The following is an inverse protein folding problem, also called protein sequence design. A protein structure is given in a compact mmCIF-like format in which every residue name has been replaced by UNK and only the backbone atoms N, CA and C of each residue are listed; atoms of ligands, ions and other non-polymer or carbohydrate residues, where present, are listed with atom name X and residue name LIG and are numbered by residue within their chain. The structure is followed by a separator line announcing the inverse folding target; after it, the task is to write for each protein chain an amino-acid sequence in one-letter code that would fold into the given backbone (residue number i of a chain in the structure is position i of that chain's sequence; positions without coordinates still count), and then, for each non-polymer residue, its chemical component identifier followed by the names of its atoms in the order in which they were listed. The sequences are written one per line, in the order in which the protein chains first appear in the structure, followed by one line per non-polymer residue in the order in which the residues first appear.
data_IF_425736389643
#
_entry.id   IF_425736389643
#
_cell.length_a   1.000
_cell.length_b   1.000
_cell.length_c   1.000
_cell.angle_alpha   90.00
_cell.angle_beta   90.00
_cell.angle_gamma   90.00
#
_symmetry.space_group_name_H-M   'P 1'
#
loop_
_entity.id
_entity.type
_entity.pdbx_description
1 polymer ?
#
# COMPACT_ATOMS: atom_id res chain seq x y z
N UNK A 1 -48.92 47.86 -42.38
CA UNK A 1 -48.77 48.33 -43.76
C UNK A 1 -49.32 47.35 -44.92
N UNK A 2 -50.56 46.31 -44.65
CA UNK A 2 -51.84 46.66 -45.53
C UNK A 2 -51.87 47.18 -46.83
N UNK A 3 -51.29 46.00 -47.68
CA UNK A 3 -52.17 45.74 -48.85
C UNK A 3 -52.98 44.47 -48.31
N UNK A 4 -54.17 44.63 -48.70
CA UNK A 4 -55.46 44.15 -48.70
C UNK A 4 -55.95 43.33 -50.28
N UNK A 5 -54.90 42.48 -50.84
CA UNK A 5 -55.00 41.63 -51.93
C UNK A 5 -56.32 41.08 -52.07
N UNK A 6 -57.81 41.35 -52.58
CA UNK A 6 -58.83 40.54 -52.86
C UNK A 6 -58.47 39.70 -54.02
N UNK A 7 -58.00 38.60 -53.76
CA UNK A 7 -57.70 37.54 -54.34
C UNK A 7 -58.78 36.50 -54.72
N UNK A 8 -59.60 37.55 -55.64
CA UNK A 8 -60.98 36.85 -56.32
C UNK A 8 -60.52 35.56 -56.75
N UNK A 9 -60.90 34.16 -56.28
CA UNK A 9 -60.68 32.68 -56.82
C UNK A 9 -60.64 32.97 -58.56
N UNK A 10 -59.28 32.44 -59.48
CA UNK A 10 -59.86 32.25 -60.76
C UNK A 10 -60.68 31.77 -61.67
N UNK A 11 -61.54 30.55 -60.38
CA UNK A 11 -62.38 29.95 -60.89
C UNK A 11 -64.08 30.56 -61.26
N UNK A 12 -63.94 31.62 -60.72
CA UNK A 12 -65.56 32.76 -60.43
C UNK A 12 -65.21 32.85 -61.84
N UNK A 13 -63.78 33.39 -62.33
CA UNK A 13 -63.44 34.27 -63.63
C UNK A 13 -64.20 33.37 -64.54
N UNK A 14 -63.38 31.91 -64.63
CA UNK A 14 -63.45 30.96 -65.92
C UNK A 14 -64.97 30.69 -65.69
N UNK A 15 -65.27 30.13 -65.01
CA UNK A 15 -66.98 30.40 -64.64
C UNK A 15 -67.55 31.19 -65.76
N UNK A 16 -67.44 32.28 -65.49
CA UNK A 16 -67.94 33.93 -66.54
C UNK A 16 -67.72 33.97 -67.58
N UNK A 17 -66.16 33.45 -68.05
CA UNK A 17 -66.04 33.06 -68.97
C UNK A 17 -66.47 31.68 -70.14
N UNK A 18 -66.81 30.68 -69.67
CA UNK A 18 -67.51 29.83 -69.97
C UNK A 18 -68.95 29.87 -70.22
N UNK A 19 -69.38 30.53 -69.31
CA UNK A 19 -70.78 31.23 -69.36
C UNK A 19 -70.99 32.35 -70.89
N UNK A 20 -69.81 32.91 -70.69
CA UNK A 20 -69.96 34.58 -71.97
C UNK A 20 -69.48 33.52 -73.18
N UNK A 21 -68.71 32.41 -72.87
CA UNK A 21 -68.71 31.39 -74.44
C UNK A 21 -69.45 30.47 -74.45
N UNK A 22 -70.19 29.98 -73.77
CA UNK A 22 -71.80 29.36 -74.20
C UNK A 22 -72.35 30.59 -74.55
N UNK A 23 -72.61 31.68 -74.16
CA UNK A 23 -73.44 32.93 -74.82
C UNK A 23 -72.91 33.33 -75.96
N UNK A 24 -71.74 33.09 -76.36
CA UNK A 24 -71.22 33.20 -78.15
C UNK A 24 -71.33 32.36 -78.96
N UNK A 25 -71.63 31.18 -78.38
CA UNK A 25 -72.00 30.07 -79.16
C UNK A 25 -73.26 30.01 -79.66
N UNK A 26 -74.17 30.46 -78.57
CA UNK A 26 -76.10 30.70 -78.82
C UNK A 26 -76.52 31.84 -78.96
N UNK A 27 -75.41 32.03 -80.83
CA UNK A 27 -75.73 33.24 -81.29
C UNK A 27 -77.12 33.15 -82.43
N UNK A 28 -78.12 33.06 -82.09
CA UNK A 28 -79.53 32.97 -82.61
C UNK A 28 -80.08 33.69 -81.74
N UNK A 29 -80.66 34.88 -81.96
CA UNK A 29 -81.75 36.13 -81.24
C UNK A 29 -83.27 34.84 -80.72
N UNK A 30 -83.65 33.85 -80.93
CA UNK A 30 -84.54 33.10 -80.69
C UNK A 30 -83.92 32.23 -79.63
N UNK A 31 -82.48 31.68 -79.22
CA UNK A 31 -82.40 31.13 -78.38
C UNK A 31 -81.76 31.90 -76.56
N UNK A 32 -81.72 33.44 -77.18
CA UNK A 32 -81.52 34.06 -75.73
C UNK A 32 -83.19 33.68 -75.05
N UNK A 33 -83.62 34.00 -75.85
CA UNK A 33 -85.33 34.72 -75.07
C UNK A 33 -85.53 32.94 -74.11
N UNK A 34 -85.53 31.95 -75.27
CA UNK A 34 -85.30 30.39 -74.39
C UNK A 34 -84.78 30.30 -73.11
N UNK A 35 -83.26 30.52 -73.33
CA UNK A 35 -82.37 30.67 -72.54
C UNK A 35 -83.04 31.65 -70.93
N UNK A 36 -83.52 32.56 -71.30
CA UNK A 36 -83.64 33.43 -70.27
C UNK A 36 -84.90 33.11 -69.44
N UNK A 37 -86.32 32.62 -70.36
CA UNK A 37 -87.47 31.77 -70.28
C UNK A 37 -87.07 30.77 -69.06
N UNK A 38 -85.96 29.58 -69.52
CA UNK A 38 -85.59 28.42 -68.93
C UNK A 38 -84.68 28.61 -67.61
N UNK A 39 -83.63 29.28 -67.98
CA UNK A 39 -82.77 29.65 -66.81
C UNK A 39 -83.69 30.60 -65.22
N UNK A 40 -84.28 31.05 -65.65
CA UNK A 40 -84.96 31.90 -64.53
C UNK A 40 -85.68 30.75 -63.56
N UNK A 41 -86.80 30.07 -63.92
CA UNK A 41 -86.86 29.11 -62.87
C UNK A 41 -86.76 28.09 -62.78
N UNK A 42 -85.26 27.60 -63.75
CA UNK A 42 -84.25 26.97 -62.95
C UNK A 42 -83.50 27.63 -61.50
N UNK A 43 -82.76 28.64 -62.03
CA UNK A 43 -82.21 29.35 -60.83
C UNK A 43 -82.84 29.98 -59.75
N UNK A 44 -84.74 30.35 -59.85
CA UNK A 44 -85.36 30.35 -58.71
C UNK A 44 -85.64 28.86 -57.79
N UNK A 45 -85.60 27.93 -58.43
CA UNK A 45 -85.93 26.58 -58.18
C UNK A 45 -84.56 26.04 -57.04
N UNK A 46 -83.07 26.25 -57.59
CA UNK A 46 -82.04 25.93 -57.33
C UNK A 46 -82.27 26.84 -55.89
N UNK A 47 -82.73 27.68 -55.87
CA UNK A 47 -82.30 28.91 -54.87
C UNK A 47 -83.26 28.18 -53.50
N UNK A 48 -84.63 28.05 -53.71
CA UNK A 48 -85.47 27.67 -52.80
C UNK A 48 -85.77 26.07 -51.55
N UNK A 49 -84.62 25.21 -52.45
CA UNK A 49 -84.46 24.10 -51.04
C UNK A 49 -85.26 23.52 -51.35
N UNK A 50 -86.90 23.90 -51.95
CA UNK A 50 -87.77 22.65 -51.78
C UNK A 50 -88.37 22.70 -53.42
N UNK A 51 -88.22 20.97 -53.49
CA UNK A 51 -88.36 20.34 -54.63
C UNK A 51 -89.65 20.20 -55.46
N UNK A 52 -90.07 21.20 -55.59
CA UNK A 52 -91.06 21.71 -56.95
C UNK A 52 -90.96 20.73 -58.08
N UNK A 53 -91.88 19.97 -58.71
CA UNK A 53 -92.04 19.11 -59.78
C UNK A 53 -92.14 20.30 -61.06
N UNK A 54 -91.16 20.54 -62.01
CA UNK A 54 -91.65 21.58 -62.71
C UNK A 54 -92.61 21.21 -63.70
N UNK A 55 -93.23 22.25 -64.13
CA UNK A 55 -94.18 21.99 -65.18
C UNK A 55 -93.95 20.79 -66.05
N UNK A 56 -95.12 20.21 -66.71
CA UNK A 56 -94.59 19.69 -68.19
C UNK A 56 -93.93 20.59 -69.39
N UNK A 57 -94.48 21.71 -69.34
CA UNK A 57 -94.67 22.80 -70.47
C UNK A 57 -92.66 23.13 -70.17
N UNK A 58 -92.42 23.48 -68.35
CA UNK A 58 -90.86 23.49 -68.45
C UNK A 58 -90.16 22.45 -68.48
N UNK A 59 -90.10 21.45 -68.06
CA UNK A 59 -89.66 20.01 -68.17
C UNK A 59 -89.61 19.69 -69.97
N UNK A 60 -90.11 19.80 -70.57
CA UNK A 60 -90.19 19.86 -71.83
C UNK A 60 -89.18 21.39 -72.09
N UNK A 61 -89.13 22.25 -72.30
CA UNK A 61 -88.32 23.13 -72.38
C UNK A 61 -87.35 22.83 -71.33
N UNK A 62 -86.40 22.18 -70.94
CA UNK A 62 -85.45 21.47 -70.00
C UNK A 62 -84.56 20.75 -70.75
N UNK A 63 -85.45 20.01 -71.23
CA UNK A 63 -85.26 19.05 -72.24
C UNK A 63 -84.57 19.38 -73.36
N UNK A 64 -85.26 20.04 -73.88
CA UNK A 64 -84.80 20.35 -75.13
C UNK A 64 -83.34 21.19 -75.30
N UNK A 65 -83.13 21.91 -74.24
CA UNK A 65 -81.59 22.75 -74.10
C UNK A 65 -80.82 21.41 -73.75
N UNK A 66 -81.07 20.92 -72.68
CA UNK A 66 -80.11 19.72 -72.53
C UNK A 66 -79.89 18.28 -73.15
N UNK A 67 -80.42 18.35 -73.98
CA UNK A 67 -80.49 17.68 -75.66
C UNK A 67 -79.51 18.14 -76.40
N UNK A 68 -79.59 19.38 -76.41
CA UNK A 68 -78.85 20.03 -77.25
C UNK A 68 -77.17 20.21 -76.90
N UNK A 69 -77.34 20.22 -75.18
CA UNK A 69 -76.19 20.07 -74.73
C UNK A 69 -75.66 18.71 -74.42
N UNK A 70 -75.67 17.92 -74.88
CA UNK A 70 -75.69 17.02 -75.37
C UNK A 70 -74.60 16.26 -76.78
N UNK A 71 -75.54 17.21 -77.49
CA UNK A 71 -75.29 17.15 -78.46
C UNK A 71 -74.02 18.09 -79.19
N UNK A 72 -74.29 18.87 -78.24
CA UNK A 72 -72.85 19.91 -78.23
C UNK A 72 -71.36 18.88 -78.05
N UNK A 73 -71.52 18.79 -76.24
CA UNK A 73 -70.85 17.90 -76.29
C UNK A 73 -70.02 16.45 -77.09
N UNK A 74 -70.98 15.96 -77.40
CA UNK A 74 -70.78 14.76 -78.42
C UNK A 74 -69.73 15.41 -79.94
N UNK A 75 -70.15 16.40 -80.23
CA UNK A 75 -69.52 16.94 -81.43
C UNK A 75 -67.59 17.27 -81.04
N UNK A 76 -67.81 18.32 -79.72
CA UNK A 76 -66.90 18.28 -79.04
C UNK A 76 -66.00 17.42 -78.73
N UNK A 77 -66.48 16.09 -78.25
CA UNK A 77 -66.11 14.72 -78.60
C UNK A 77 -65.28 14.15 -79.45
N UNK A 78 -66.35 14.21 -80.56
CA UNK A 78 -65.47 13.93 -81.98
C UNK A 78 -64.73 15.00 -82.65
N UNK A 79 -64.58 16.30 -82.01
CA UNK A 79 -63.90 17.28 -82.40
C UNK A 79 -62.10 16.69 -82.12
N UNK A 80 -61.99 16.60 -80.03
CA UNK A 80 -61.20 16.60 -79.63
C UNK A 80 -60.82 14.82 -78.92
N UNK A 81 -60.56 13.79 -80.07
CA UNK A 81 -60.45 12.46 -79.51
C UNK A 81 -59.14 12.51 -78.87
N UNK A 82 -59.32 11.57 -77.59
CA UNK A 82 -57.70 10.96 -76.96
C UNK A 82 -56.88 10.19 -77.67
N UNK A 83 -57.22 10.18 -78.76
CA UNK A 83 -56.24 9.50 -79.47
C UNK A 83 -54.77 9.87 -79.86
N UNK A 84 -53.77 9.86 -79.08
CA UNK A 84 -52.74 8.85 -79.81
C UNK A 84 -52.02 8.12 -78.36
N UNK A 85 -52.61 7.15 -78.20
CA UNK A 85 -51.66 5.85 -77.93
C UNK A 85 -52.47 4.84 -78.96
N UNK A 86 -51.69 3.45 -79.54
CA UNK A 86 -51.88 2.97 -80.75
C UNK A 86 -53.14 1.58 -80.43
N UNK A 87 -53.58 1.64 -81.00
CA UNK A 87 -54.17 0.42 -81.72
C UNK A 87 -54.10 0.30 -83.39
N UNK A 88 -53.09 -0.43 -83.75
CA UNK A 88 -53.09 -1.03 -84.99
C UNK A 88 -54.77 -2.12 -84.53
N UNK A 89 -55.49 -2.37 -85.88
CA UNK A 89 -56.55 -3.22 -85.81
C UNK A 89 -57.44 -2.62 -86.33
N UNK A 90 -57.72 -2.36 -87.62
CA UNK A 90 -59.16 -1.88 -88.65
C UNK A 90 -58.87 -2.96 -89.50
N UNK A 91 -59.45 -4.17 -89.90
CA UNK A 91 -59.89 -4.72 -90.56
C UNK A 91 -61.43 -5.63 -90.35
N UNK A 92 -61.85 -4.64 -91.03
CA UNK A 92 -62.85 -5.18 -91.74
C UNK A 92 -64.58 -4.33 -91.11
N UNK A 93 -64.94 -3.21 -91.37
CA UNK A 93 -66.24 -2.78 -91.50
C UNK A 93 -66.57 -1.46 -92.78
N UNK A 94 -67.59 -2.18 -93.40
CA UNK A 94 -68.46 -0.75 -94.06
C UNK A 94 -67.81 0.32 -94.64
N UNK A 95 -67.99 0.22 -96.27
CA UNK A 95 -67.56 1.98 -96.91
C UNK A 95 -68.48 3.07 -96.24
N UNK A 96 -70.01 2.64 -95.67
CA UNK A 96 -70.34 4.18 -95.31
C UNK A 96 -69.20 4.70 -93.95
N UNK A 97 -68.98 3.78 -92.89
CA UNK A 97 -67.85 3.89 -91.58
C UNK A 97 -66.93 4.20 -92.36
N UNK A 98 -66.08 4.25 -93.68
CA UNK A 98 -64.71 4.97 -93.95
C UNK A 98 -65.34 6.63 -94.35
N UNK A 99 -66.82 7.46 -94.26
CA UNK A 99 -66.55 8.77 -94.32
C UNK A 99 -66.85 9.09 -93.71
N UNK A 100 -67.51 8.33 -92.46
CA UNK A 100 -66.94 9.32 -90.43
C UNK A 100 -66.08 8.98 -90.41
N UNK A 101 -65.17 8.09 -90.37
CA UNK A 101 -63.76 7.85 -90.17
C UNK A 101 -63.32 8.79 -90.94
N UNK A 102 -63.15 9.29 -92.31
CA UNK A 102 -62.49 9.74 -92.66
C UNK A 102 -62.84 11.62 -92.54
N UNK A 103 -64.13 12.03 -91.89
CA UNK A 103 -64.61 13.41 -91.88
C UNK A 103 -64.00 13.33 -90.00
N UNK A 104 -63.84 12.41 -89.14
CA UNK A 104 -63.48 12.47 -88.14
C UNK A 104 -61.62 12.75 -88.26
N UNK A 105 -61.24 12.04 -89.20
CA UNK A 105 -59.96 11.91 -89.62
C UNK A 105 -59.05 13.45 -90.01
N UNK A 106 -60.26 14.41 -91.19
CA UNK A 106 -60.10 15.44 -91.29
C UNK A 106 -60.00 16.27 -90.27
N UNK A 107 -61.27 16.23 -89.19
CA UNK A 107 -61.20 17.08 -88.29
C UNK A 107 -60.39 16.99 -87.43
N UNK A 108 -59.43 16.03 -87.19
CA UNK A 108 -58.58 15.60 -85.74
C UNK A 108 -57.06 16.33 -86.75
N UNK A 109 -56.94 16.07 -87.90
CA UNK A 109 -55.79 16.65 -88.46
C UNK A 109 -56.09 18.10 -88.17
N UNK A 110 -56.91 18.38 -88.56
CA UNK A 110 -57.21 20.44 -88.63
C UNK A 110 -56.53 20.56 -87.14
N UNK A 111 -57.37 19.56 -86.13
CA UNK A 111 -57.47 20.31 -84.70
C UNK A 111 -56.17 19.66 -84.43
N UNK A 112 -55.37 18.94 -84.70
CA UNK A 112 -54.19 18.53 -84.14
C UNK A 112 -53.20 19.58 -84.87
N UNK A 113 -53.31 20.02 -85.64
CA UNK A 113 -52.35 21.65 -86.47
C UNK A 113 -52.58 22.70 -85.51
N UNK A 114 -53.51 22.93 -85.53
CA UNK A 114 -53.80 24.05 -84.31
C UNK A 114 -53.65 23.93 -82.63
N UNK A 115 -53.73 22.48 -82.39
CA UNK A 115 -52.95 21.78 -81.17
C UNK A 115 -51.57 22.31 -80.65
N UNK A 116 -51.35 21.36 -81.95
CA UNK A 116 -49.50 21.97 -81.68
C UNK A 116 -48.85 23.29 -81.88
N UNK A 117 -50.21 24.40 -81.77
CA UNK A 117 -49.57 26.10 -81.80
C UNK A 117 -49.71 26.29 -80.22
N UNK A 118 -50.02 25.37 -79.61
CA UNK A 118 -50.61 26.04 -77.90
C UNK A 118 -50.43 24.30 -77.48
N UNK A 119 -49.29 24.63 -76.49
CA UNK A 119 -48.48 23.28 -75.81
C UNK A 119 -49.38 22.90 -74.62
N UNK A 120 -50.77 21.48 -75.28
CA UNK A 120 -51.25 20.91 -74.01
C UNK A 120 -51.22 19.44 -74.36
N UNK A 121 -50.82 19.49 -72.79
CA UNK A 121 -50.08 17.91 -72.53
C UNK A 121 -50.96 16.30 -72.78
N UNK A 122 -50.44 15.55 -72.90
CA UNK A 122 -51.24 14.48 -73.50
C UNK A 122 -52.07 13.64 -72.07
N UNK A 123 -51.89 14.20 -70.62
CA UNK A 123 -52.11 14.89 -69.50
C UNK A 123 -53.38 15.24 -69.26
N UNK A 124 -53.47 16.19 -69.81
CA UNK A 124 -54.97 17.99 -69.96
C UNK A 124 -55.34 17.38 -70.97
N UNK A 125 -55.42 16.75 -72.05
CA UNK A 125 -56.33 16.14 -73.31
C UNK A 125 -57.23 14.83 -72.34
N UNK A 126 -56.24 14.01 -71.28
CA UNK A 126 -56.87 12.67 -71.13
C UNK A 126 -58.26 13.31 -69.92
N UNK A 127 -57.30 14.11 -69.19
CA UNK A 127 -58.20 14.92 -68.51
C UNK A 127 -59.83 15.78 -68.44
N UNK A 128 -59.62 16.33 -69.63
CA UNK A 128 -60.48 17.40 -70.48
C UNK A 128 -61.27 16.44 -71.64
N UNK A 129 -60.99 14.88 -71.34
CA UNK A 129 -61.91 14.21 -72.19
C UNK A 129 -62.67 12.97 -70.77
N UNK A 130 -61.94 13.09 -69.83
CA UNK A 130 -63.06 12.35 -68.67
C UNK A 130 -64.00 13.66 -68.23
N UNK A 131 -63.18 14.77 -68.02
CA UNK A 131 -64.50 16.01 -67.23
C UNK A 131 -65.70 16.04 -68.63
N UNK A 132 -65.29 16.39 -69.92
CA UNK A 132 -66.35 15.95 -71.18
C UNK A 132 -67.42 14.92 -71.01
N UNK A 133 -67.17 13.77 -70.69
CA UNK A 133 -67.30 12.60 -70.28
C UNK A 133 -68.52 12.54 -69.16
N UNK A 134 -67.57 12.85 -67.76
CA UNK A 134 -68.35 13.19 -66.94
C UNK A 134 -69.48 14.24 -67.02
N UNK A 135 -69.49 15.38 -67.60
CA UNK A 135 -70.39 16.65 -67.51
C UNK A 135 -71.29 15.37 -68.90
N UNK A 136 -70.94 14.70 -69.60
CA UNK A 136 -72.20 14.00 -70.78
C UNK A 136 -73.09 13.42 -70.10
N UNK A 137 -72.22 12.77 -69.11
CA UNK A 137 -73.19 11.69 -68.03
C UNK A 137 -74.04 11.88 -66.92
N UNK A 138 -73.48 13.28 -66.25
CA UNK A 138 -74.41 14.01 -65.55
C UNK A 138 -75.70 14.37 -66.58
N UNK A 139 -75.46 15.09 -67.41
CA UNK A 139 -76.55 15.88 -68.43
C UNK A 139 -77.63 14.78 -68.81
N UNK A 140 -77.02 13.46 -68.97
CA UNK A 140 -77.90 12.43 -69.76
C UNK A 140 -78.69 11.92 -68.31
N UNK A 141 -78.07 11.74 -67.50
CA UNK A 141 -78.90 11.51 -66.13
C UNK A 141 -80.14 12.74 -65.98
N UNK A 142 -79.77 13.70 -65.81
CA UNK A 142 -81.12 15.13 -65.36
C UNK A 142 -81.79 15.26 -66.75
N UNK A 143 -81.31 15.03 -68.21
CA UNK A 143 -82.64 14.71 -69.11
C UNK A 143 -83.50 13.78 -68.65
N UNK A 144 -82.83 12.47 -68.51
CA UNK A 144 -83.75 11.14 -68.33
C UNK A 144 -84.42 11.98 -67.02
N UNK A 145 -83.80 11.92 -65.74
CA UNK A 145 -84.59 12.20 -64.47
C UNK A 145 -85.72 12.85 -64.97
N UNK A 146 -85.65 14.39 -65.64
CA UNK A 146 -86.41 15.24 -66.10
C UNK A 146 -87.69 14.67 -66.77
N UNK A 147 -86.93 14.03 -67.81
CA UNK A 147 -88.60 13.11 -69.22
C UNK A 147 -89.06 12.76 -68.18
N UNK A 148 -88.80 11.88 -67.00
CA UNK A 148 -89.41 10.81 -66.01
C UNK A 148 -89.97 11.44 -64.57
N UNK A 149 -89.43 12.02 -64.25
CA UNK A 149 -89.85 12.38 -63.09
C UNK A 149 -90.33 14.06 -62.80
N UNK A 150 -89.78 15.06 -63.45
CA UNK A 150 -89.51 16.26 -63.63
C UNK A 150 -88.85 16.85 -62.42
N UNK A 151 -87.89 16.19 -62.26
CA UNK A 151 -87.17 16.14 -61.12
C UNK A 151 -85.31 16.30 -61.39
N UNK A 152 -84.17 17.14 -60.90
CA UNK A 152 -83.07 17.37 -61.43
C UNK A 152 -82.40 17.04 -60.08
N UNK A 153 -82.35 15.99 -59.25
CA UNK A 153 -81.90 15.53 -58.21
C UNK A 153 -80.34 15.06 -58.73
N UNK A 154 -80.14 14.20 -59.54
CA UNK A 154 -78.99 13.80 -60.34
C UNK A 154 -77.96 15.24 -60.19
N UNK A 155 -77.92 15.90 -61.00
CA UNK A 155 -77.26 17.46 -60.87
C UNK A 155 -77.01 17.66 -59.62
N UNK A 156 -78.32 18.07 -58.30
CA UNK A 156 -77.40 18.31 -57.36
C UNK A 156 -76.71 17.28 -56.73
N UNK A 157 -77.27 16.35 -56.61
CA UNK A 157 -76.06 15.64 -56.42
C UNK A 157 -74.62 14.74 -56.78
N UNK A 158 -74.42 15.85 -58.13
CA UNK A 158 -73.34 15.55 -59.11
C UNK A 158 -72.73 17.12 -58.57
N UNK A 159 -72.97 17.96 -58.25
CA UNK A 159 -72.54 19.66 -58.18
C UNK A 159 -72.02 19.26 -56.61
N UNK A 160 -73.34 18.32 -55.55
CA UNK A 160 -72.66 18.47 -54.44
C UNK A 160 -71.59 17.31 -54.06
N UNK A 161 -71.07 16.46 -54.89
CA UNK A 161 -70.25 15.60 -54.81
C UNK A 161 -68.92 15.89 -55.09
N UNK A 162 -69.07 17.12 -56.36
CA UNK A 162 -67.74 17.36 -56.70
C UNK A 162 -67.38 18.76 -55.76
N UNK A 163 -68.48 19.32 -55.04
CA UNK A 163 -67.88 20.34 -53.96
C UNK A 163 -67.00 19.51 -52.61
N UNK A 164 -67.30 18.73 -52.46
CA UNK A 164 -67.03 17.81 -51.44
C UNK A 164 -65.24 17.19 -52.32
N UNK A 165 -65.64 16.79 -53.48
CA UNK A 165 -64.22 16.41 -53.63
C UNK A 165 -63.34 17.23 -53.50
N UNK A 166 -63.53 18.59 -54.50
CA UNK A 166 -62.37 20.02 -53.74
C UNK A 166 -62.49 20.13 -52.86
N UNK A 167 -63.16 19.84 -51.54
CA UNK A 167 -63.02 20.32 -50.37
C UNK A 167 -62.07 19.09 -49.55
N UNK A 168 -62.62 17.75 -50.03
CA UNK A 168 -60.90 17.15 -49.28
C UNK A 168 -59.59 16.97 -50.21
N UNK A 169 -59.56 17.33 -51.68
CA UNK A 169 -58.76 17.95 -52.47
C UNK A 169 -57.85 19.25 -51.53
N UNK A 170 -58.16 20.12 -51.26
CA UNK A 170 -57.73 21.20 -50.21
C UNK A 170 -57.30 20.59 -48.96
N UNK A 171 -58.40 19.96 -48.14
CA UNK A 171 -58.07 19.57 -46.96
C UNK A 171 -56.16 18.36 -47.21
N UNK A 172 -56.12 17.72 -48.54
CA UNK A 172 -54.66 16.51 -48.76
C UNK A 172 -54.01 17.84 -48.79
N UNK A 173 -54.03 18.77 -49.44
CA UNK A 173 -53.04 19.41 -50.14
C UNK A 173 -52.32 19.88 -48.50
N UNK A 174 -53.52 20.53 -48.04
CA UNK A 174 -53.08 21.34 -46.47
C UNK A 174 -52.24 20.11 -45.39
N UNK A 175 -52.35 19.38 -45.83
CA UNK A 175 -51.88 18.25 -44.64
C UNK A 175 -50.45 17.43 -45.13
N UNK A 176 -50.49 17.48 -46.52
CA UNK A 176 -49.09 17.66 -47.20
C UNK A 176 -48.21 18.37 -47.07
N UNK A 177 -48.38 19.55 -47.43
CA UNK A 177 -47.41 20.68 -47.05
C UNK A 177 -47.19 20.73 -45.33
N UNK A 178 -48.44 20.91 -44.75
CA UNK A 178 -47.83 20.67 -43.13
C UNK A 178 -46.77 19.40 -43.12
N UNK A 179 -47.29 18.34 -43.54
CA UNK A 179 -45.82 17.31 -43.28
C UNK A 179 -44.60 17.09 -44.14
N UNK A 180 -44.31 18.05 -44.65
CA UNK A 180 -43.33 18.85 -45.60
C UNK A 180 -42.53 19.41 -44.77
N UNK A 181 -42.78 20.42 -44.08
CA UNK A 181 -43.05 21.55 -43.10
C UNK A 181 -42.34 20.89 -41.92
N UNK A 182 -42.96 19.89 -40.94
CA UNK A 182 -42.76 18.78 -40.58
C UNK A 182 -41.19 18.21 -40.82
N UNK A 183 -41.62 17.28 -41.62
CA UNK A 183 -40.09 16.16 -42.10
C UNK A 183 -39.13 17.19 -42.57
N UNK A 184 -39.41 18.72 -42.88
CA UNK A 184 -38.20 19.41 -43.19
C UNK A 184 -37.44 19.96 -41.18
N UNK A 185 -38.42 19.73 -40.65
CA UNK A 185 -37.97 20.84 -39.32
C UNK A 185 -37.25 19.64 -38.86
N UNK A 186 -37.97 18.15 -38.45
CA UNK A 186 -37.19 17.09 -37.95
C UNK A 186 -35.75 16.42 -38.68
N UNK A 187 -35.89 16.80 -40.16
CA UNK A 187 -34.20 16.27 -40.92
C UNK A 187 -33.64 17.79 -40.27
N UNK A 188 -33.55 19.05 -40.25
CA UNK A 188 -32.97 19.93 -39.63
C UNK A 188 -32.34 19.40 -37.86
N UNK A 189 -33.20 18.86 -37.17
CA UNK A 189 -33.23 18.46 -35.54
C UNK A 189 -32.39 17.33 -35.49
N UNK A 190 -32.48 16.67 -36.45
CA UNK A 190 -31.78 15.52 -36.27
C UNK A 190 -30.58 15.66 -36.78
N UNK A 191 -30.22 16.65 -37.95
CA UNK A 191 -28.59 17.27 -38.30
C UNK A 191 -27.89 17.84 -37.16
N UNK A 192 -28.82 18.47 -36.54
CA UNK A 192 -28.20 19.72 -35.16
C UNK A 192 -27.87 18.81 -34.26
N UNK A 193 -28.82 17.47 -33.60
CA UNK A 193 -28.32 16.74 -33.09
C UNK A 193 -26.61 15.75 -33.02
N UNK A 194 -27.10 15.06 -34.49
CA UNK A 194 -26.00 14.30 -34.80
C UNK A 194 -24.56 15.98 -34.89
N UNK A 195 -24.60 16.67 -35.40
CA UNK A 195 -23.43 17.83 -35.08
C UNK A 195 -22.83 18.02 -33.63
N UNK A 196 -23.99 18.20 -33.04
CA UNK A 196 -23.85 18.18 -31.23
C UNK A 196 -22.66 16.99 -30.82
N UNK A 197 -23.36 15.81 -31.32
CA UNK A 197 -22.99 14.55 -30.60
C UNK A 197 -21.51 14.30 -31.39
N UNK A 198 -21.32 14.86 -32.61
CA UNK A 198 -19.95 15.19 -33.01
C UNK A 198 -18.74 15.64 -32.25
N UNK A 199 -19.31 16.87 -31.63
CA UNK A 199 -18.87 17.99 -31.19
C UNK A 199 -18.53 17.14 -29.44
N UNK A 200 -19.12 17.02 -28.86
CA UNK A 200 -19.52 15.89 -27.78
C UNK A 200 -18.26 14.99 -27.54
N UNK A 201 -18.15 14.20 -28.85
CA UNK A 201 -17.16 12.89 -29.02
C UNK A 201 -15.82 13.55 -29.10
N UNK A 202 -15.37 14.91 -29.85
CA UNK A 202 -14.37 15.56 -29.93
C UNK A 202 -13.64 15.99 -28.52
N UNK A 203 -14.70 16.82 -27.97
CA UNK A 203 -14.44 17.51 -26.96
C UNK A 203 -14.08 15.99 -25.91
N UNK A 204 -14.35 14.66 -25.32
CA UNK A 204 -14.48 13.59 -24.68
C UNK A 204 -12.41 13.11 -25.08
N UNK A 205 -12.78 12.55 -26.82
CA UNK A 205 -11.18 12.45 -27.15
C UNK A 205 -10.44 12.94 -26.93
N UNK A 206 -10.11 14.05 -26.88
CA UNK A 206 -9.30 15.31 -26.38
C UNK A 206 -8.96 15.54 -24.88
N UNK A 207 -9.91 15.54 -23.72
CA UNK A 207 -9.83 14.95 -22.47
C UNK A 207 -9.12 13.21 -22.67
N UNK A 208 -9.91 12.67 -23.07
CA UNK A 208 -8.81 11.53 -23.03
C UNK A 208 -7.30 11.51 -23.33
N UNK A 209 -7.40 11.83 -24.38
CA UNK A 209 -6.00 11.88 -25.26
C UNK A 209 -4.78 13.57 -23.80
N UNK A 210 -5.45 13.83 -22.69
CA UNK A 210 -4.85 14.75 -22.22
C UNK A 210 -4.54 14.10 -20.91
N UNK A 211 -5.69 13.39 -20.68
CA UNK A 211 -5.46 12.29 -19.40
C UNK A 211 -4.66 11.24 -19.38
N UNK A 212 -4.37 10.81 -20.79
CA UNK A 212 -3.25 9.89 -20.75
C UNK A 212 -1.82 10.27 -21.01
N UNK A 213 -1.72 11.94 -21.79
CA UNK A 213 -0.44 12.44 -21.15
C UNK A 213 0.14 12.67 -19.82
N UNK A 214 -0.98 13.18 -19.01
CA UNK A 214 -0.81 13.41 -17.56
C UNK A 214 -0.55 12.06 -16.85
N UNK A 215 -1.00 10.93 -17.53
CA UNK A 215 -0.48 9.47 -16.66
C UNK A 215 0.55 9.11 -17.29
N UNK A 216 0.94 9.70 -18.18
CA UNK A 216 2.49 8.99 -19.03
C UNK A 216 3.79 9.46 -17.96
N UNK A 217 3.01 10.91 -17.84
CA UNK A 217 3.98 12.26 -17.27
C UNK A 217 4.57 11.12 -15.93
N UNK A 218 3.18 11.28 -14.72
CA UNK A 218 3.18 10.60 -13.75
C UNK A 218 3.77 9.50 -13.87
N UNK A 219 3.83 8.15 -14.56
CA UNK A 219 4.22 7.36 -14.57
C UNK A 219 5.94 7.52 -14.68
N UNK A 220 6.23 8.25 -15.55
CA UNK A 220 7.49 8.60 -15.75
C UNK A 220 8.57 9.16 -14.52
N UNK A 221 7.73 10.42 -13.88
CA UNK A 221 8.11 10.68 -12.83
C UNK A 221 8.27 9.57 -11.66
N UNK A 222 7.10 9.09 -11.56
CA UNK A 222 7.27 8.27 -10.14
C UNK A 222 8.12 6.74 -10.36
N UNK A 223 8.24 6.53 -11.46
CA UNK A 223 9.67 5.52 -12.19
C UNK A 223 10.88 6.07 -11.83
N UNK A 224 11.31 7.34 -11.76
CA UNK A 224 12.29 8.37 -11.67
C UNK A 224 12.39 8.35 -9.91
N UNK A 225 11.47 9.30 -8.97
CA UNK A 225 11.65 9.11 -7.96
C UNK A 225 11.93 8.06 -7.43
N UNK A 226 10.95 6.67 -7.89
CA UNK A 226 11.37 5.27 -7.24
C UNK A 226 12.53 5.14 -7.34
N UNK A 227 13.36 5.44 -8.27
CA UNK A 227 15.12 4.57 -8.61
C UNK A 227 15.65 5.66 -7.77
N UNK A 228 15.56 6.93 -7.84
CA UNK A 228 16.25 7.92 -6.63
C UNK A 228 16.54 7.52 -5.22
N UNK A 229 15.51 7.15 -4.75
CA UNK A 229 14.73 7.25 -3.27
C UNK A 229 15.52 5.53 -3.08
N UNK A 230 15.34 4.62 -4.18
CA UNK A 230 15.88 3.41 -3.92
C UNK A 230 17.83 3.54 -3.81
N UNK A 231 18.48 4.09 -5.13
CA UNK A 231 19.74 4.54 -4.82
C UNK A 231 19.80 5.13 -3.95
N UNK A 232 19.63 6.08 -3.23
CA UNK A 232 19.41 7.40 -1.91
C UNK A 232 19.78 5.83 -0.51
N UNK A 233 18.73 5.46 -0.65
CA UNK A 233 19.02 4.51 0.74
C UNK A 233 19.67 3.73 0.67
N UNK A 234 19.81 2.98 -0.68
CA UNK A 234 20.88 2.00 -0.67
C UNK A 234 22.49 2.71 -0.80
N UNK A 235 22.83 4.09 -1.08
CA UNK A 235 23.85 4.35 -0.61
C UNK A 235 24.44 4.52 0.75
N UNK A 236 23.08 4.97 1.51
CA UNK A 236 23.25 5.43 3.19
C UNK A 236 23.03 4.08 3.58
N UNK A 237 22.91 3.33 3.54
CA UNK A 237 23.09 1.66 4.44
C UNK A 237 24.15 1.00 4.16
N UNK A 238 25.05 1.61 2.53
CA UNK A 238 26.40 0.72 2.27
C UNK A 238 27.37 1.79 3.04
N UNK A 239 27.10 3.10 3.50
CA UNK A 239 28.01 3.63 3.95
C UNK A 239 28.16 3.56 5.59
N UNK A 240 26.52 3.29 5.87
CA UNK A 240 26.51 2.77 7.32
C UNK A 240 26.79 2.06 7.69
N UNK A 241 26.94 0.14 6.66
CA UNK A 241 27.25 -0.36 6.86
C UNK A 241 29.30 -0.15 6.89
N UNK A 242 29.78 0.60 6.00
CA UNK A 242 31.37 0.85 6.05
C UNK A 242 31.66 1.51 7.00
N UNK A 243 31.11 2.43 7.95
CA UNK A 243 31.23 2.63 9.05
C UNK A 243 31.50 1.89 10.29
N UNK A 244 30.47 1.06 10.43
CA UNK A 244 29.88 0.03 11.22
C UNK A 244 31.42 -1.09 11.13
N UNK A 245 31.50 -1.91 9.92
CA UNK A 245 33.00 -2.25 9.75
C UNK A 245 34.10 -1.83 9.88
N UNK A 246 34.56 -0.45 9.58
CA UNK A 246 35.67 0.15 9.94
C UNK A 246 35.54 0.48 11.20
N UNK A 247 34.87 0.75 11.97
CA UNK A 247 34.88 0.77 13.77
C UNK A 247 35.27 -0.47 14.43
N UNK A 248 34.51 -1.75 13.65
CA UNK A 248 34.76 -2.98 14.08
C UNK A 248 36.16 -3.36 14.15
N UNK A 249 36.26 -3.36 12.98
CA UNK A 249 37.67 -3.53 13.13
C UNK A 249 38.68 -2.91 13.99
N UNK A 250 38.79 -1.32 14.17
CA UNK A 250 38.91 -0.85 15.17
C UNK A 250 39.07 -1.37 16.69
N UNK A 251 38.06 -1.64 16.55
CA UNK A 251 37.61 -2.14 17.94
C UNK A 251 38.20 -3.41 18.11
N UNK A 252 38.70 -4.51 17.26
CA UNK A 252 39.23 -5.69 16.96
C UNK A 252 40.63 -5.49 17.25
N UNK A 253 41.29 -4.75 16.71
CA UNK A 253 42.52 -3.96 16.75
C UNK A 253 43.01 -3.87 18.09
N UNK A 254 41.96 -3.03 18.90
CA UNK A 254 42.47 -2.77 20.10
C UNK A 254 42.42 -3.50 21.23
N UNK A 255 41.31 -4.63 20.73
CA UNK A 255 41.14 -5.86 21.60
C UNK A 255 42.25 -7.05 21.57
N UNK A 256 42.54 -7.18 20.46
CA UNK A 256 44.03 -7.60 19.93
C UNK A 256 45.55 -7.28 20.64
N UNK A 257 45.31 -5.75 20.86
CA UNK A 257 46.13 -5.19 21.32
C UNK A 257 46.25 -5.66 22.85
N UNK A 258 44.77 -5.43 23.72
CA UNK A 258 44.69 -5.38 25.06
C UNK A 258 45.37 -6.64 25.26
N UNK A 259 44.76 -7.93 24.34
CA UNK A 259 44.98 -9.01 25.06
C UNK A 259 46.50 -9.26 25.14
N UNK A 260 47.32 -9.00 24.22
CA UNK A 260 49.08 -9.07 24.00
C UNK A 260 49.36 -8.62 25.33
N UNK A 261 49.04 -7.24 25.62
CA UNK A 261 49.38 -6.77 26.91
C UNK A 261 49.33 -7.63 28.36
N UNK A 262 47.48 -7.72 28.03
CA UNK A 262 47.44 -9.25 29.35
C UNK A 262 47.93 -9.99 29.42
N UNK A 263 48.57 -10.71 28.13
CA UNK A 263 49.54 -11.97 28.24
C UNK A 263 50.55 -11.53 28.95
N UNK A 264 51.35 -10.77 28.45
CA UNK A 264 52.52 -9.66 28.86
C UNK A 264 53.05 -10.03 30.53
N UNK A 265 51.24 -9.35 30.87
CA UNK A 265 51.99 -8.90 32.37
C UNK A 265 51.62 -9.54 33.26
N UNK A 266 50.53 -10.91 32.65
CA UNK A 266 50.40 -12.23 33.75
C UNK A 266 52.01 -13.19 33.11
N UNK A 267 52.47 -12.98 31.99
CA UNK A 267 53.66 -13.76 32.49
C UNK A 267 54.65 -13.05 33.16
N UNK A 268 54.92 -11.38 33.32
CA UNK A 268 55.68 -10.93 34.15
C UNK A 268 55.23 -11.06 35.67
N UNK A 269 53.85 -11.34 36.05
CA UNK A 269 53.67 -11.44 37.12
C UNK A 269 54.17 -13.13 37.41
N UNK A 270 53.94 -13.86 36.78
CA UNK A 270 54.60 -15.76 37.04
C UNK A 270 56.21 -15.47 37.40
N UNK A 271 56.90 -14.46 36.82
CA UNK A 271 57.96 -14.48 37.00
C UNK A 271 58.35 -13.76 38.11
N UNK A 272 57.75 -12.77 38.60
CA UNK A 272 57.98 -12.39 39.60
C UNK A 272 57.48 -13.34 41.28
N UNK A 273 56.35 -14.02 41.05
CA UNK A 273 55.85 -15.14 41.94
C UNK A 273 56.46 -16.13 41.84
N UNK A 274 57.52 -16.54 40.84
CA UNK A 274 58.77 -17.45 40.95
C UNK A 274 59.89 -17.14 42.00
N UNK A 275 60.37 -16.09 41.62
CA UNK A 275 61.25 -15.35 42.59
C UNK A 275 60.78 -15.03 43.90
N UNK A 276 59.51 -14.99 44.35
CA UNK A 276 58.99 -14.67 45.53
C UNK A 276 59.15 -16.02 46.41
N UNK A 277 58.39 -17.33 45.65
CA UNK A 277 58.50 -18.31 45.93
C UNK A 277 59.80 -18.74 46.61
N UNK A 278 61.12 -18.99 45.50
CA UNK A 278 62.10 -19.20 46.10
C UNK A 278 62.68 -18.16 47.12
N UNK A 279 62.32 -17.05 47.18
CA UNK A 279 62.78 -16.27 48.20
C UNK A 279 62.26 -16.70 49.39
N UNK A 280 61.10 -16.68 49.21
CA UNK A 280 60.25 -17.47 50.87
C UNK A 280 60.63 -18.38 51.04
N UNK A 281 60.68 -20.00 50.10
CA UNK A 281 61.56 -20.93 50.75
C UNK A 281 62.96 -20.81 51.13
N UNK A 282 63.74 -19.83 50.08
CA UNK A 282 64.95 -19.90 51.35
C UNK A 282 65.08 -19.32 53.00
N UNK A 283 64.25 -17.86 52.70
CA UNK A 283 64.41 -17.43 54.02
C UNK A 283 63.33 -18.02 55.46
N UNK A 284 62.61 -19.84 55.08
CA UNK A 284 62.18 -20.22 55.57
C UNK A 284 63.61 -21.65 56.02
N UNK A 285 63.92 -22.07 55.01
CA UNK A 285 65.24 -22.60 55.39
C UNK A 285 66.39 -22.11 56.54
N UNK A 286 66.53 -20.88 55.62
CA UNK A 286 67.74 -20.42 56.37
C UNK A 286 67.25 -19.99 58.04
N UNK A 287 65.98 -19.59 58.05
CA UNK A 287 65.49 -19.44 59.14
C UNK A 287 65.12 -20.76 60.14
N UNK A 288 65.15 -21.76 59.72
CA UNK A 288 64.86 -23.10 60.36
C UNK A 288 66.41 -23.14 60.28
N UNK A 289 67.49 -23.46 59.66
CA UNK A 289 68.90 -23.93 59.96
C UNK A 289 69.09 -23.16 61.23
N UNK A 290 69.21 -21.82 61.01
CA UNK A 290 69.29 -20.82 62.24
C UNK A 290 69.04 -21.38 63.29
N UNK A 291 67.21 -21.30 63.75
CA UNK A 291 66.82 -22.00 64.76
C UNK A 291 67.52 -23.18 65.18
N UNK A 292 67.80 -24.36 64.64
CA UNK A 292 68.18 -25.45 64.44
C UNK A 292 69.59 -25.40 65.55
N UNK A 293 70.10 -24.47 65.06
CA UNK A 293 71.94 -23.79 65.56
C UNK A 293 71.54 -23.42 66.78
N UNK A 294 70.51 -22.06 66.88
CA UNK A 294 70.32 -22.30 67.95
C UNK A 294 69.78 -22.88 69.18
N UNK A 295 69.16 -23.51 68.95
CA UNK A 295 68.27 -24.90 69.52
C UNK A 295 69.53 -25.84 69.93
N UNK A 296 70.75 -26.74 68.91
CA UNK A 296 71.76 -27.31 69.30
C UNK A 296 72.58 -26.36 70.38
N UNK A 297 72.72 -25.27 70.55
CA UNK A 297 73.96 -24.60 70.90
C UNK A 297 72.85 -24.48 72.34
N UNK A 298 72.27 -24.10 72.70
CA UNK A 298 71.18 -23.96 73.96
C UNK A 298 70.82 -25.36 74.62
N UNK A 299 70.96 -26.30 73.90
CA UNK A 299 71.44 -27.99 74.30
C UNK A 299 72.68 -28.07 74.74
N UNK A 300 73.63 -27.81 74.23
CA UNK A 300 75.30 -27.70 74.41
C UNK A 300 75.61 -26.68 75.74
N UNK A 301 74.81 -25.68 75.54
CA UNK A 301 74.80 -24.37 77.37
C UNK A 301 74.09 -25.60 78.10
N UNK A 302 72.93 -25.81 77.94
CA UNK A 302 72.38 -26.84 79.26
C UNK A 302 73.36 -28.13 79.50
N UNK A 303 73.64 -28.61 78.72
CA UNK A 303 75.16 -29.97 79.30
C UNK A 303 75.50 -29.25 79.58
N UNK A 304 76.46 -28.54 79.36
CA UNK A 304 77.62 -27.93 80.16
C UNK A 304 77.38 -27.46 81.36
N UNK A 305 76.11 -26.56 81.44
CA UNK A 305 76.09 -26.06 83.15
C UNK A 305 75.59 -27.27 83.68
N UNK A 306 74.77 -28.39 83.18
CA UNK A 306 74.79 -29.67 84.09
C UNK A 306 76.17 -30.25 84.07
N UNK A 307 76.90 -30.41 83.13
CA UNK A 307 78.33 -31.46 83.97
C UNK A 307 79.10 -30.20 85.00
N UNK A 308 79.01 -29.12 84.87
CA UNK A 308 79.28 -28.23 85.51
C UNK A 308 79.12 -27.82 86.93
N UNK A 309 77.40 -28.13 86.99
CA UNK A 309 76.83 -28.40 88.63
C UNK A 309 76.93 -29.79 89.19
N UNK A 310 77.43 -30.35 88.38
CA UNK A 310 77.94 -32.07 88.96
C UNK A 310 79.32 -31.69 89.31
N UNK A 311 80.37 -31.37 88.37
CA UNK A 311 81.14 -31.21 89.34
C UNK A 311 81.69 -30.56 89.95
N UNK A 312 80.79 -29.40 90.37
CA UNK A 312 80.69 -28.52 91.33
C UNK A 312 79.81 -29.54 92.44
N UNK A 313 78.86 -30.21 92.85
CA UNK A 313 78.81 -31.27 93.69
C UNK A 313 79.63 -32.51 94.07
N UNK A 314 80.65 -32.94 92.90
CA UNK A 314 81.91 -33.91 93.46
C UNK A 314 82.99 -33.21 94.25
N UNK A 315 83.27 -31.83 93.70
CA UNK A 315 84.11 -31.50 94.42
C UNK A 315 83.84 -30.68 96.19
N UNK A 316 82.56 -30.67 95.89
CA UNK A 316 81.74 -30.51 97.69
C UNK A 316 81.65 -31.54 98.29
N UNK A 317 81.63 -32.34 97.72
CA UNK A 317 81.55 -33.90 98.07
C UNK A 317 83.56 -34.66 98.48
N UNK A 318 84.35 -34.32 97.88
CA UNK A 318 85.61 -34.53 98.02
C UNK A 318 85.82 -33.58 99.46
N UNK A 319 85.44 -32.32 99.38
CA UNK A 319 85.74 -31.77 100.15
C UNK A 319 85.39 -31.83 101.23
N UNK A 320 84.33 -31.82 101.48
CA UNK A 320 83.62 -32.94 102.28
C UNK A 320 84.07 -34.61 102.88
N UNK A 321 84.43 -35.25 102.32
CA UNK A 321 85.54 -36.30 102.43
C UNK A 321 86.52 -36.43 103.58
N UNK A 322 87.67 -34.54 102.41
CA UNK A 322 88.85 -34.62 103.33
C UNK A 322 88.92 -33.95 104.42
N UNK A 323 87.91 -33.52 104.62
CA UNK A 323 87.42 -32.60 106.05
C UNK A 323 87.15 -33.48 107.38
N UNK A 324 86.18 -34.57 106.54
CA UNK A 324 85.98 -36.06 107.49
C UNK A 324 87.32 -36.41 107.95
N UNK A 325 88.09 -37.04 107.24
CA UNK A 325 89.29 -37.58 107.33
C UNK A 325 90.45 -36.83 107.97
N UNK A 326 90.67 -35.30 107.90
CA UNK A 326 91.53 -34.61 108.59
C UNK A 326 90.61 -34.32 110.55
N UNK A 327 89.06 -34.50 110.15
CA UNK A 327 88.72 -34.47 111.89
C UNK A 327 88.68 -35.69 112.54
N UNK A 328 88.45 -37.05 111.65
CA UNK A 328 88.62 -38.33 112.00
C UNK A 328 90.27 -38.43 112.88
N UNK A 329 91.35 -38.23 111.90
CA UNK A 329 92.84 -38.24 112.12
C UNK A 329 93.48 -36.96 113.71
N UNK A 330 92.37 -36.20 113.71
CA UNK A 330 92.48 -35.08 114.64
C UNK A 330 91.67 -36.07 116.01
N UNK A 331 90.69 -36.20 115.78
CA UNK A 331 90.06 -37.31 116.77
C UNK A 331 90.70 -38.44 117.15
N UNK A 332 91.99 -38.82 116.75
CA UNK A 332 92.50 -40.59 116.52
C UNK A 332 93.42 -39.70 116.96
N UNK A 333 94.13 -38.82 116.98
CA UNK A 333 95.69 -38.20 117.67
C UNK A 333 94.77 -37.38 118.89
N UNK A 334 94.29 -36.85 119.39
CA UNK A 334 93.07 -36.42 120.84
C UNK A 334 92.78 -37.41 121.47
N UNK A 335 92.57 -38.67 121.01
CA UNK A 335 92.15 -40.21 122.05
C UNK A 335 93.30 -40.71 122.15
N UNK A 336 94.80 -40.58 121.55
CA UNK A 336 96.12 -41.42 121.79
C UNK A 336 96.72 -40.11 122.83
N UNK A 337 96.68 -39.23 122.68
CA UNK A 337 96.94 -38.18 123.74
C UNK A 337 96.66 -38.04 125.18
N UNK A 338 94.85 -38.56 125.18
CA UNK A 338 94.24 -38.67 126.12
C UNK A 338 94.37 -40.22 126.30
N UNK A 339 94.25 -41.16 126.35
CA UNK A 339 95.14 -42.39 126.67
C UNK A 339 96.46 -42.39 127.22
N UNK A 340 97.32 -41.65 126.83
CA UNK A 340 98.50 -41.23 127.24
C UNK A 340 98.78 -40.63 128.19
N UNK A 341 97.80 -39.46 128.75
CA UNK A 341 97.61 -39.03 130.41
C UNK A 341 96.95 -39.26 130.80
N UNK A 342 96.18 -40.43 130.58
CA UNK A 342 95.56 -41.49 131.40
C UNK A 342 96.74 -42.38 131.88
N UNK A 343 97.42 -42.87 130.70
CA UNK A 343 98.68 -43.90 131.01
C UNK A 343 99.66 -42.95 131.77
N UNK A 344 100.15 -41.76 131.75
CA UNK A 344 100.94 -41.24 132.82
C UNK A 344 100.21 -40.81 134.18
N UNK A 345 98.73 -40.55 134.22
CA UNK A 345 97.79 -40.39 135.18
C UNK A 345 98.06 -42.09 136.73
N UNK A 346 97.65 -43.27 135.54
CA UNK A 346 97.70 -44.60 135.99
C UNK A 346 99.64 -44.43 136.74
N UNK A 347 100.94 -44.11 135.73
CA UNK A 347 101.59 -44.16 135.92
C UNK A 347 102.33 -43.63 137.10
N UNK A 348 101.82 -42.62 137.85
CA UNK A 348 101.53 -41.46 138.71
C UNK A 348 100.89 -42.13 139.92
N UNK A 349 100.11 -42.86 140.23
CA UNK A 349 99.11 -43.77 140.37
C UNK A 349 99.83 -44.79 141.44
N UNK A 350 100.29 -45.65 140.28
CA UNK A 350 101.49 -46.95 140.44
C UNK A 350 102.31 -46.47 141.53
N UNK A 351 103.43 -44.85 140.90
CA UNK A 351 103.92 -44.46 141.82
C UNK A 351 103.72 -44.24 143.36
N UNK A 352 102.86 -43.23 142.94
CA UNK A 352 102.48 -42.92 144.49
C UNK A 352 101.88 -44.45 145.39
N UNK A 353 101.22 -45.40 145.10
CA UNK A 353 101.24 -46.97 145.93
C UNK A 353 102.13 -47.22 146.18
N UNK A 354 103.43 -47.52 145.03
CA UNK A 354 104.93 -48.02 145.13
C UNK A 354 105.66 -47.17 146.17
N UNK A 355 105.57 -45.79 146.43
CA UNK A 355 106.05 -44.96 147.43
C UNK A 355 104.96 -44.88 148.59
N UNK A 356 104.41 -44.63 149.06
CA UNK A 356 103.02 -45.18 149.86
C UNK A 356 103.26 -46.62 150.83
N UNK A 357 103.67 -47.76 150.06
CA UNK A 357 104.88 -48.95 150.40
C UNK A 357 105.61 -48.99 151.38
N UNK A 358 106.37 -48.15 150.05
CA UNK A 358 108.21 -48.06 151.03
C UNK A 358 107.97 -47.02 152.64
N UNK A 359 106.93 -46.08 152.46
CA UNK A 359 106.77 -45.01 153.42
C UNK A 359 106.19 -45.70 154.59
N UNK A 360 105.28 -46.43 154.48
CA UNK A 360 104.46 -47.13 155.39
C UNK A 360 105.25 -49.01 156.08
N UNK A 361 106.17 -49.06 155.56
CA UNK A 361 106.98 -50.43 155.97
C UNK A 361 105.24 -52.19 155.97
N UNK A 362 105.27 -51.50 154.74
CA UNK A 362 104.36 -53.13 154.07
C UNK A 362 104.78 -53.51 152.96
N UNK A 363 105.53 -55.02 153.37
CA UNK A 363 105.95 -55.48 152.58
C UNK A 363 107.21 -55.42 152.50
N UNK A 364 108.06 -55.86 151.54
CA UNK A 364 109.41 -56.92 151.48
C UNK A 364 110.53 -56.24 152.24
N UNK A 365 110.50 -54.36 152.60
CA UNK A 365 111.88 -53.80 153.09
C UNK A 365 111.61 -53.79 154.60
N UNK A 366 111.89 -54.85 155.18
CA UNK A 366 112.09 -55.36 156.79
C UNK A 366 113.59 -55.33 157.03
N UNK A 367 114.77 -55.47 156.10
CA UNK A 367 115.63 -55.51 156.81
C UNK A 367 116.91 -54.89 155.32
N UNK A 368 117.51 -53.57 156.19
CA UNK A 368 118.54 -53.27 155.95
C UNK A 368 118.84 -51.87 156.46
N UNK A 369 119.29 -52.32 157.95
CA UNK A 369 120.27 -50.78 158.44
C UNK A 369 121.71 -50.98 158.35
N UNK A 370 121.90 -49.82 158.03
CA UNK A 370 123.75 -49.51 158.26
C UNK A 370 124.41 -49.50 156.57
N UNK A 371 124.68 -47.86 156.74
CA UNK A 371 126.09 -47.73 155.98
C UNK A 371 125.83 -46.08 155.43
N UNK A 372 126.56 -44.81 155.84
CA UNK A 372 127.30 -44.24 155.39
C UNK A 372 127.56 -44.25 153.77
N UNK A 373 127.52 -42.16 153.51
CA UNK A 373 128.04 -41.30 153.78
C UNK A 373 128.54 -40.59 152.56
N UNK A 374 128.86 -39.57 151.97
CA UNK A 374 129.65 -38.74 151.41
C UNK A 374 128.99 -38.43 149.70
N UNK A 375 128.62 -37.48 149.52
CA UNK A 375 129.37 -36.24 148.95
C UNK A 375 130.02 -36.68 147.79
N UNK A 376 131.16 -35.35 147.09
CA UNK A 376 130.17 -34.23 146.67
C UNK A 376 130.32 -33.59 144.61
N UNK A 377 129.91 -32.59 144.64
CA UNK A 377 130.48 -31.78 143.51
C UNK A 377 130.93 -32.04 142.05
N UNK A 378 130.95 -31.08 141.14
CA UNK A 378 131.55 -30.91 139.84
C UNK A 378 131.30 -29.76 138.97
N UNK A 379 131.60 -28.29 138.84
CA UNK A 379 131.93 -27.68 137.80
C UNK A 379 132.55 -28.02 136.81
N UNK A 380 132.00 -27.66 135.63
CA UNK A 380 132.75 -26.98 134.70
C UNK A 380 132.31 -26.28 133.24
N UNK A 381 132.83 -25.17 132.76
CA UNK A 381 132.64 -24.17 131.81
C UNK A 381 133.52 -24.75 130.51
N UNK A 382 133.07 -24.38 129.31
CA UNK A 382 133.74 -24.10 128.13
C UNK A 382 133.96 -24.66 126.81
N UNK A 383 133.24 -23.86 125.72
CA UNK A 383 133.81 -23.43 124.74
C UNK A 383 134.00 -24.15 123.45
N UNK A 384 133.49 -23.95 122.34
CA UNK A 384 133.86 -23.69 121.17
C UNK A 384 134.08 -24.41 119.69
N UNK A 385 133.37 -24.72 118.64
CA UNK A 385 133.63 -25.03 116.90
C UNK A 385 134.18 -25.81 116.62
N UNK A 386 133.60 -26.75 115.35
CA UNK A 386 133.61 -25.87 113.88
C UNK A 386 133.50 -27.00 112.78
N UNK A 387 132.80 -26.98 112.14
CA UNK A 387 132.42 -27.37 110.55
C UNK A 387 132.27 -29.04 110.05
N UNK A 388 131.70 -29.09 109.20
CA UNK A 388 131.85 -29.81 107.92
C UNK A 388 131.70 -30.87 107.35
N UNK A 389 130.97 -30.96 106.40
CA UNK A 389 130.54 -31.73 105.31
C UNK A 389 130.66 -32.79 104.70
N UNK A 390 130.01 -33.45 104.32
CA UNK A 390 129.77 -34.11 102.83
C UNK A 390 129.64 -35.61 102.70
N UNK A 391 128.72 -36.26 102.03
CA UNK A 391 128.46 -36.61 100.56
C UNK A 391 127.77 -38.48 100.91
N UNK A 392 126.67 -38.44 100.02
CA UNK A 392 126.17 -39.85 99.44
C UNK A 392 125.74 -40.79 99.61
N UNK A 393 124.33 -41.68 99.59
CA UNK A 393 124.10 -41.74 97.97
C UNK A 393 122.77 -41.03 97.79
#
# INVERSE_FOLDING_TARGET
MDEESTNVSPGYVRLFQYLVLLKLLLLTPCCLSLLHAVLVPLSKNMANKKMEIFSPLEAVQICAVLEDCLDQLAILGYIMPVSYEGRTDISNVGASIFKILLFSFLANHLFSRAAKQSAVSSNNLRKVQADRQDASDVIAETLQEMQTSGTFQSLLQAVQREKERKSNFHTTIIREEEGRKEIKSLQKRLQDVKKEKELELQNRNEMIAYLKDQLQEMKAKTDMESRYVKKDTELQVYQTQKKCSNAESDLVNEIEVSTIFRLFVKYLQQKLEEKLEYWMEKYEKDTESKQQELNTLKASKANDLAALQELAKQCRLFEQAIMEDRVEKEAARRKVEQDALELKSIKKLQAWWRGTMVRHNIGPYKALKKSKEDEPKGKDKGKKEKAGAKKRK
#
